data_IF_984931594948
#
_entry.id   IF_984931594948
#
_cell.length_a   1.000
_cell.length_b   1.000
_cell.length_c   1.000
_cell.angle_alpha   90.00
_cell.angle_beta   90.00
_cell.angle_gamma   90.00
#
_symmetry.space_group_name_H-M   'P 1'
#
loop_
_entity.id
_entity.type
_entity.pdbx_description
1 polymer ?
#
# COMPACT_ATOMS: atom_id res chain seq x y z
N UNK A 1 -12.36 8.64 13.29
CA UNK A 1 -12.49 7.30 11.82
C UNK A 1 -14.29 7.40 12.18
N UNK A 2 -14.86 7.37 13.30
CA UNK A 2 -16.42 6.83 13.43
C UNK A 2 -17.13 7.59 14.66
N UNK A 3 -17.83 9.01 14.10
CA UNK A 3 -18.48 9.90 15.27
C UNK A 3 -19.74 9.22 14.95
N UNK A 4 -20.77 9.69 15.80
CA UNK A 4 -21.67 9.20 15.74
C UNK A 4 -23.32 9.47 14.87
N UNK A 5 -22.99 10.33 13.64
CA UNK A 5 -23.56 10.98 12.92
C UNK A 5 -22.81 9.48 11.87
N UNK A 6 -21.50 9.28 11.76
CA UNK A 6 -20.84 8.60 10.86
C UNK A 6 -21.40 7.32 11.00
N UNK A 7 -21.50 7.00 11.97
CA UNK A 7 -22.22 5.22 12.51
C UNK A 7 -23.75 5.66 12.20
N UNK A 8 -24.74 6.53 12.58
CA UNK A 8 -26.10 6.42 12.14
C UNK A 8 -26.37 6.63 10.60
N UNK A 9 -25.34 7.29 10.08
CA UNK A 9 -25.64 7.23 8.40
C UNK A 9 -25.59 6.37 8.17
N UNK A 10 -24.60 5.33 8.02
CA UNK A 10 -24.39 3.68 8.03
C UNK A 10 -25.34 2.84 8.39
N UNK A 11 -26.32 3.39 9.55
CA UNK A 11 -27.79 2.44 9.09
C UNK A 11 -28.05 2.35 7.89
N UNK A 12 -28.51 3.65 6.94
CA UNK A 12 -29.18 3.45 5.95
C UNK A 12 -28.35 3.26 4.83
N UNK A 13 -27.27 2.75 4.98
CA UNK A 13 -26.45 2.70 3.78
C UNK A 13 -26.46 0.69 3.54
N UNK A 14 -26.80 0.19 2.41
CA UNK A 14 -26.60 -1.09 2.21
C UNK A 14 -25.13 -1.19 2.27
N UNK A 15 -25.64 -2.09 3.30
CA UNK A 15 -24.20 -3.16 3.19
C UNK A 15 -23.75 -4.21 2.67
N UNK A 16 -22.36 -4.88 2.25
CA UNK A 16 -21.40 -4.46 2.42
C UNK A 16 -20.25 -3.02 1.46
N UNK A 17 -19.96 -2.18 1.98
CA UNK A 17 -19.12 -0.77 1.35
C UNK A 17 -17.61 -0.48 2.21
N UNK A 18 -16.71 -0.05 1.46
CA UNK A 18 -15.57 0.45 1.95
C UNK A 18 -16.27 2.07 2.09
N UNK A 19 -15.92 2.40 3.19
CA UNK A 19 -15.84 3.73 3.88
C UNK A 19 -14.50 4.71 4.16
N UNK A 20 -14.07 5.54 2.91
CA UNK A 20 -13.16 6.59 3.21
C UNK A 20 -13.14 7.86 4.10
N UNK A 21 -12.54 8.00 4.95
CA UNK A 21 -12.17 9.31 5.35
C UNK A 21 -11.09 9.91 4.89
N UNK A 22 -11.46 10.78 3.88
CA UNK A 22 -11.26 11.76 2.77
C UNK A 22 -10.31 12.56 4.12
N UNK A 23 -11.09 12.88 5.19
CA UNK A 23 -10.39 13.94 5.72
C UNK A 23 -8.86 13.55 6.84
N UNK A 24 -8.65 12.52 7.29
CA UNK A 24 -7.89 11.38 7.08
C UNK A 24 -6.77 11.01 6.18
N UNK A 25 -7.57 11.15 5.59
CA UNK A 25 -6.45 10.97 4.20
C UNK A 25 -5.74 11.89 3.19
N UNK A 26 -6.43 13.17 3.61
CA UNK A 26 -5.89 14.44 3.68
C UNK A 26 -4.55 14.69 4.42
N UNK A 27 -4.88 14.46 5.73
CA UNK A 27 -3.78 14.77 6.87
C UNK A 27 -2.31 13.92 6.40
N UNK A 28 -2.66 12.42 6.30
CA UNK A 28 -1.74 11.76 5.82
C UNK A 28 -0.77 12.16 5.02
N UNK A 29 -1.70 12.63 4.26
CA UNK A 29 -0.62 13.01 2.42
C UNK A 29 0.25 14.52 2.93
N UNK A 30 -0.62 15.23 3.75
CA UNK A 30 0.07 16.25 4.23
C UNK A 30 1.46 16.34 5.00
N UNK A 31 1.03 15.20 6.29
CA UNK A 31 2.37 14.71 6.95
C UNK A 31 3.50 14.27 6.03
N UNK A 32 3.25 13.44 5.27
CA UNK A 32 3.91 12.71 4.29
C UNK A 32 4.89 13.92 3.15
N UNK A 33 4.07 15.09 2.86
CA UNK A 33 4.60 15.74 1.93
C UNK A 33 5.53 16.91 2.79
N UNK A 34 4.74 17.36 3.86
CA UNK A 34 5.70 18.18 5.34
C UNK A 34 7.32 17.46 4.90
N UNK A 35 7.33 16.31 5.50
CA UNK A 35 8.17 15.40 5.97
C UNK A 35 9.40 15.58 4.58
N UNK A 36 8.63 15.02 3.45
CA UNK A 36 9.37 14.96 2.17
C UNK A 36 9.93 16.21 1.77
N UNK A 37 9.50 17.31 2.25
CA UNK A 37 9.71 18.32 1.16
C UNK A 37 11.07 18.77 1.96
N UNK A 38 10.60 18.90 3.72
CA UNK A 38 12.48 19.05 4.75
C UNK A 38 13.51 18.77 4.11
N UNK A 39 13.52 18.09 3.70
CA UNK A 39 14.75 17.45 2.88
C UNK A 39 14.85 17.08 1.27
N UNK A 40 14.05 17.48 0.63
CA UNK A 40 14.24 17.96 -0.52
C UNK A 40 13.89 16.33 -1.71
N UNK A 41 12.87 15.47 -0.66
CA UNK A 41 13.23 14.11 -1.03
C UNK A 41 11.35 14.10 -1.85
N UNK A 42 11.40 12.82 -2.85
CA UNK A 42 10.08 12.32 -4.02
C UNK A 42 9.65 11.53 -3.45
N UNK A 43 8.34 11.77 -3.22
CA UNK A 43 7.68 10.63 -2.88
C UNK A 43 6.49 10.45 -4.50
N UNK A 44 6.58 8.91 -4.78
CA UNK A 44 5.46 8.41 -5.75
C UNK A 44 4.72 7.49 -5.14
N UNK A 45 3.59 7.42 -5.58
CA UNK A 45 2.23 6.61 -4.81
C UNK A 45 1.92 5.58 -5.60
N UNK A 46 2.44 4.65 -5.10
CA UNK A 46 2.25 2.94 -5.46
C UNK A 46 0.64 2.88 -5.81
N UNK A 47 0.39 2.66 -7.01
CA UNK A 47 -1.04 2.99 -7.36
C UNK A 47 -1.69 1.78 -6.56
N UNK A 48 -1.29 0.12 -6.84
CA UNK A 48 -1.65 -0.99 -6.45
C UNK A 48 -1.80 -0.78 -5.24
N UNK A 49 -1.55 -0.20 -4.40
CA UNK A 49 -1.85 0.17 -3.06
C UNK A 49 -3.81 0.35 -3.01
N UNK A 50 -3.97 1.51 -3.81
CA UNK A 50 -5.41 1.73 -4.16
C UNK A 50 -5.91 2.67 -5.13
N UNK A 51 -6.58 2.51 -6.64
CA UNK A 51 -6.43 3.05 -7.27
C UNK A 51 -8.30 3.78 -7.62
N UNK A 52 -9.14 4.09 -6.40
CA UNK A 52 -9.82 4.69 -6.06
C UNK A 52 -9.73 6.24 -6.17
N UNK A 53 -10.88 6.68 -7.44
CA UNK A 53 -11.06 7.84 -8.18
C UNK A 53 -10.56 9.05 -6.90
N UNK A 54 -10.97 8.64 -5.87
CA UNK A 54 -11.40 10.09 -5.08
C UNK A 54 -9.80 9.83 -3.90
N UNK A 55 -9.56 9.10 -4.12
CA UNK A 55 -7.86 8.50 -3.36
C UNK A 55 -7.36 9.04 -4.44
N UNK A 56 -7.28 8.95 -5.68
CA UNK A 56 -6.26 9.25 -6.74
C UNK A 56 -6.35 10.87 -7.05
N UNK A 57 -7.29 11.49 -6.85
CA UNK A 57 -8.02 12.66 -6.87
C UNK A 57 -6.89 13.18 -6.21
N UNK A 58 -6.93 12.67 -4.69
CA UNK A 58 -6.57 13.63 -3.39
C UNK A 58 -5.06 13.56 -3.01
N UNK A 59 -4.33 12.20 -3.82
CA UNK A 59 -2.88 11.82 -4.04
C UNK A 59 -2.16 12.99 -5.07
N UNK A 60 -2.60 12.82 -5.75
CA UNK A 60 -2.37 13.89 -7.31
C UNK A 60 -2.59 15.56 -6.68
N UNK A 61 -3.80 15.90 -5.79
CA UNK A 61 -3.51 17.55 -5.50
C UNK A 61 -2.38 17.47 -4.69
N UNK A 62 -1.47 16.25 -3.87
CA UNK A 62 -0.39 17.04 -3.42
C UNK A 62 1.04 17.11 -3.97
N UNK A 63 0.96 16.77 -5.64
CA UNK A 63 1.80 16.95 -6.10
C UNK A 63 2.58 16.05 -6.46
N UNK A 64 2.68 14.16 -5.55
CA UNK A 64 2.94 13.10 -5.54
C UNK A 64 3.47 12.68 -7.13
N UNK A 65 4.17 12.11 -7.37
CA UNK A 65 4.48 11.28 -8.08
C UNK A 65 3.60 10.00 -8.11
N UNK A 66 3.65 9.19 -9.43
CA UNK A 66 2.93 7.47 -9.48
C UNK A 66 3.86 6.69 -9.29
N UNK A 67 3.49 5.91 -8.55
CA UNK A 67 4.44 4.29 -8.61
C UNK A 67 3.80 3.23 -9.42
N UNK A 68 3.90 2.75 -10.61
CA UNK A 68 3.09 1.58 -11.57
C UNK A 68 3.53 0.34 -11.92
N UNK A 69 2.88 -0.18 -11.51
CA UNK A 69 3.25 -1.82 -12.28
C UNK A 69 2.08 -2.27 -12.98
N UNK A 70 1.65 -1.68 -13.59
CA UNK A 70 0.93 -2.32 -15.55
C UNK A 70 0.71 -0.99 -15.92
N UNK A 71 0.88 -1.30 -17.10
CA UNK A 71 0.52 -0.37 -18.35
C UNK A 71 -0.83 0.60 -18.09
N UNK A 72 -1.82 -0.32 -17.50
CA UNK A 72 -3.24 -0.09 -17.02
C UNK A 72 -2.91 1.42 -15.97
N UNK A 73 -2.08 1.21 -14.97
CA UNK A 73 -1.63 1.91 -13.88
C UNK A 73 -1.36 3.23 -14.80
N UNK A 74 -0.05 3.18 -15.62
CA UNK A 74 0.82 4.24 -16.39
C UNK A 74 -0.52 5.15 -17.24
N UNK A 75 -1.39 4.14 -17.89
CA UNK A 75 -2.51 5.35 -18.09
C UNK A 75 -3.21 6.01 -17.39
N UNK A 76 -3.75 5.01 -16.56
CA UNK A 76 -5.34 5.64 -15.09
C UNK A 76 -4.07 6.73 -14.62
N UNK A 77 -2.91 6.90 -14.13
CA UNK A 77 -2.05 7.89 -13.95
C UNK A 77 -2.18 9.09 -14.24
N UNK A 78 -1.69 9.29 -15.72
CA UNK A 78 -2.08 10.20 -16.43
C UNK A 78 -3.38 10.68 -16.64
N UNK A 79 -4.08 10.14 -16.96
CA UNK A 79 -5.71 10.19 -17.10
C UNK A 79 -6.48 10.84 -15.56
N UNK A 80 -6.11 10.83 -14.77
CA UNK A 80 -6.05 11.50 -13.35
C UNK A 80 -5.09 12.70 -13.25
N UNK A 81 -3.99 12.83 -13.96
CA UNK A 81 -3.59 14.43 -13.90
C UNK A 81 -1.96 14.52 -13.04
N UNK A 82 -1.91 13.22 -13.35
CA UNK A 82 -0.09 12.97 -12.20
C UNK A 82 0.96 13.44 -13.57
N UNK A 83 2.21 14.50 -13.07
CA UNK A 83 2.84 14.52 -13.97
C UNK A 83 3.34 13.17 -14.03
N UNK A 84 3.35 13.37 -16.18
CA UNK A 84 4.22 12.57 -16.42
C UNK A 84 5.72 12.23 -16.03
N UNK A 85 6.47 13.19 -16.30
CA UNK A 85 7.64 13.37 -15.30
C UNK A 85 8.23 12.86 -14.25
N UNK A 86 6.72 12.72 -12.94
CA UNK A 86 7.08 12.01 -12.20
C UNK A 86 6.41 10.56 -12.04
N UNK A 87 6.18 9.66 -13.57
CA UNK A 87 5.17 8.47 -13.40
C UNK A 87 6.53 7.39 -13.50
N UNK A 88 6.61 6.72 -12.74
CA UNK A 88 7.83 5.53 -12.46
C UNK A 88 7.11 3.92 -12.78
N UNK A 89 7.67 3.25 -13.61
CA UNK A 89 7.21 2.02 -14.16
C UNK A 89 7.96 0.95 -14.11
N UNK A 90 7.51 -0.06 -12.60
CA UNK A 90 8.29 -0.88 -11.92
C UNK A 90 7.83 -2.16 -12.32
N UNK A 91 7.87 -3.92 -11.54
CA UNK A 91 7.28 -4.85 -11.79
C UNK A 91 8.34 -6.06 -12.84
N UNK A 92 8.72 -6.96 -12.53
CA UNK A 92 8.89 -8.14 -13.29
C UNK A 92 8.46 -8.63 -14.67
N UNK A 93 7.23 -7.98 -14.68
CA UNK A 93 6.71 -8.86 -16.41
C UNK A 93 6.09 -7.66 -17.00
N UNK A 94 6.58 -7.00 -17.39
CA UNK A 94 6.59 -5.74 -17.99
C UNK A 94 6.47 -6.34 -19.50
N UNK A 95 4.83 -6.34 -20.63
CA UNK A 95 4.67 -6.98 -21.64
C UNK A 95 5.34 -5.55 -22.78
N UNK A 96 5.48 -6.14 -23.51
CA UNK A 96 6.28 -4.95 -24.76
C UNK A 96 4.80 -4.11 -25.09
N UNK A 97 3.71 -4.38 -25.12
CA UNK A 97 2.17 -3.01 -24.88
C UNK A 97 2.69 -2.48 -23.92
N UNK A 98 3.08 -3.01 -22.81
CA UNK A 98 2.95 -2.03 -21.83
C UNK A 98 4.24 -0.98 -21.47
N UNK A 99 4.99 -1.72 -21.70
CA UNK A 99 6.19 -0.69 -22.47
C UNK A 99 6.00 0.22 -23.16
N UNK A 100 5.43 0.16 -24.60
CA UNK A 100 4.85 0.82 -25.54
C UNK A 100 4.08 1.75 -25.27
N UNK A 101 3.18 1.25 -24.15
CA UNK A 101 2.26 2.54 -23.36
C UNK A 101 3.19 3.38 -22.72
N UNK A 102 3.65 3.19 -21.82
CA UNK A 102 4.50 4.11 -21.10
C UNK A 102 5.78 4.53 -21.65
N UNK A 103 6.57 4.44 -23.14
CA UNK A 103 7.43 4.77 -24.37
C UNK A 103 6.48 6.04 -25.02
N UNK A 104 5.13 5.51 -25.11
CA UNK A 104 4.18 6.59 -25.61
C UNK A 104 3.95 8.26 -24.35
N UNK A 105 3.41 7.71 -23.66
CA UNK A 105 3.68 8.70 -22.61
C UNK A 105 4.35 9.19 -21.78
N UNK A 106 6.19 8.87 -22.29
CA UNK A 106 7.28 9.33 -22.32
C UNK A 106 7.30 9.92 -20.68
N UNK A 107 7.04 8.51 -19.56
CA UNK A 107 7.17 8.41 -18.41
C UNK A 107 8.36 8.95 -18.03
N UNK A 108 8.75 9.23 -16.52
CA UNK A 108 9.76 9.62 -15.85
C UNK A 108 11.04 8.20 -16.26
N UNK A 109 10.48 7.40 -15.55
CA UNK A 109 12.00 6.03 -15.49
C UNK A 109 11.25 4.51 -15.31
N UNK A 110 11.78 3.64 -16.47
CA UNK A 110 11.48 2.75 -15.88
C UNK A 110 12.27 1.69 -15.02
N UNK A 111 11.78 1.22 -13.85
CA UNK A 111 12.40 0.98 -12.80
C UNK A 111 12.64 -0.97 -13.54
N UNK A 112 14.07 -1.10 -14.06
CA UNK A 112 14.35 -2.54 -14.80
C UNK A 112 14.70 -3.60 -13.54
N UNK A 113 14.51 -4.87 -14.11
CA UNK A 113 14.60 -6.30 -13.35
C UNK A 113 15.34 -7.21 -13.37
N UNK A 114 15.66 -7.20 -15.02
CA UNK A 114 16.15 -7.90 -15.42
C UNK A 114 17.30 -7.40 -17.04
N UNK A 115 18.52 -8.15 -17.22
CA UNK A 115 18.83 -7.76 -18.05
C UNK A 115 18.17 -7.82 -19.82
N UNK A 116 17.54 -8.92 -19.48
CA UNK A 116 16.92 -8.99 -20.82
C UNK A 116 15.72 -8.10 -20.98
N UNK A 117 15.03 -7.82 -19.94
CA UNK A 117 13.67 -6.31 -20.08
C UNK A 117 15.18 -5.07 -20.53
N UNK A 118 16.26 -4.49 -20.13
CA UNK A 118 16.90 -4.00 -20.83
C UNK A 118 16.91 -3.99 -22.47
N UNK A 119 17.72 -4.85 -22.85
CA UNK A 119 17.35 -5.31 -24.09
C UNK A 119 16.29 -5.22 -24.63
N UNK A 120 15.23 -5.35 -24.35
CA UNK A 120 13.72 -5.48 -24.48
C UNK A 120 13.20 -3.95 -25.03
N UNK A 121 13.50 -3.23 -23.64
CA UNK A 121 13.16 -1.61 -23.64
C UNK A 121 14.23 -0.78 -24.64
N UNK A 122 15.65 -1.37 -24.85
CA UNK A 122 16.10 -0.60 -25.68
C UNK A 122 15.65 -0.68 -27.09
N UNK A 123 14.74 -2.44 -27.50
CA UNK A 123 14.78 -2.11 -29.05
C UNK A 123 13.16 -2.29 -29.26
N UNK A 124 12.46 -1.78 -28.22
CA UNK A 124 11.07 -0.92 -28.62
C UNK A 124 11.23 0.60 -28.49
N UNK A 125 12.22 0.85 -27.48
CA UNK A 125 12.56 2.56 -27.65
C UNK A 125 13.40 2.77 -29.45
N UNK A 126 13.99 1.71 -29.33
CA UNK A 126 14.44 2.29 -31.10
C UNK A 126 13.36 2.19 -32.24
N UNK A 127 12.76 1.72 -31.98
CA UNK A 127 11.70 0.97 -33.12
C UNK A 127 11.20 2.06 -33.01
N UNK A 128 10.80 3.06 -32.12
CA UNK A 128 10.11 4.39 -31.93
C UNK A 128 10.66 5.65 -31.81
N UNK A 129 12.09 5.62 -32.12
CA UNK A 129 13.12 6.53 -32.24
C UNK A 129 12.71 7.35 -30.87
N UNK A 130 12.94 6.52 -29.71
CA UNK A 130 12.87 7.45 -28.26
C UNK A 130 13.98 6.81 -27.90
N UNK A 131 14.28 7.60 -26.56
CA UNK A 131 15.63 6.77 -25.67
C UNK A 131 14.70 7.26 -24.52
N UNK A 132 14.82 5.83 -23.83
CA UNK A 132 14.37 5.20 -22.50
C UNK A 132 14.70 5.31 -21.26
N UNK A 133 14.10 6.48 -20.50
CA UNK A 133 15.35 6.05 -19.31
C UNK A 133 15.23 5.18 -18.29
N UNK A 134 16.38 4.58 -17.56
CA UNK A 134 16.22 3.63 -17.13
C UNK A 134 16.64 3.45 -15.41
N UNK A 135 16.12 2.97 -14.50
CA UNK A 135 17.01 2.62 -13.32
C UNK A 135 17.40 1.43 -12.99
N UNK A 136 18.21 0.38 -12.57
CA UNK A 136 18.27 -0.30 -12.19
C UNK A 136 17.48 -1.13 -10.80
N UNK A 137 16.96 -1.87 -10.66
CA UNK A 137 16.28 -2.71 -9.91
C UNK A 137 17.56 -3.58 -8.88
N UNK A 138 17.93 -2.98 -7.66
CA UNK A 138 18.92 -3.96 -7.70
C UNK A 138 18.19 -4.97 -6.00
N UNK A 139 18.72 -5.90 -6.18
CA UNK A 139 18.18 -6.95 -4.83
C UNK A 139 18.98 -6.79 -3.77
N UNK A 140 18.83 -5.97 -2.63
CA UNK A 140 20.33 -5.29 -1.72
C UNK A 140 20.24 -6.59 -0.80
N UNK A 141 19.79 -7.73 -0.95
CA UNK A 141 20.15 -8.54 0.22
C UNK A 141 19.74 -8.49 1.91
N UNK A 142 18.99 -7.87 1.97
CA UNK A 142 18.83 -7.18 2.90
C UNK A 142 16.88 -7.86 3.31
N UNK A 143 17.26 -8.41 4.60
CA UNK A 143 15.65 -9.14 5.29
C UNK A 143 15.23 -7.69 5.98
N UNK A 144 14.08 -7.89 5.93
CA UNK A 144 13.14 -7.39 6.37
C UNK A 144 12.29 -7.24 7.59
N UNK A 145 12.65 -8.39 8.08
CA UNK A 145 11.73 -9.16 8.66
C UNK A 145 10.10 -9.26 8.72
N UNK A 146 9.60 -8.88 7.65
CA UNK A 146 8.54 -8.71 7.55
C UNK A 146 7.78 -10.60 6.96
N UNK A 147 6.42 -10.85 6.83
CA UNK A 147 5.63 -12.03 6.34
C UNK A 147 6.48 -12.18 4.81
N UNK A 148 6.69 -13.53 4.78
CA UNK A 148 7.93 -14.38 4.02
C UNK A 148 6.81 -13.93 2.24
N UNK A 149 5.84 -13.60 2.31
CA UNK A 149 5.37 -13.20 0.97
C UNK A 149 4.84 -11.67 0.34
N UNK A 150 5.50 -11.12 1.37
CA UNK A 150 5.72 -9.15 1.02
C UNK A 150 7.13 -9.21 1.50
N UNK A 151 7.92 -10.28 1.56
CA UNK A 151 9.78 -9.63 1.61
C UNK A 151 9.90 -10.10 0.04
N UNK A 152 10.81 -8.64 -0.43
CA UNK A 152 11.01 -8.61 -2.02
C UNK A 152 12.56 -8.39 -1.65
N UNK A 153 13.55 -7.99 -0.63
CA UNK A 153 14.54 -8.00 -0.72
C UNK A 153 16.28 -9.03 -0.34
N UNK A 154 15.64 -10.28 -0.52
CA UNK A 154 16.27 -11.74 -0.67
C UNK A 154 17.04 -12.32 -1.58
N UNK A 155 18.62 -12.58 -1.91
CA UNK A 155 18.38 -13.66 -2.56
C UNK A 155 17.24 -14.58 -3.00
N UNK A 156 17.26 -14.90 -4.77
CA UNK A 156 16.61 -15.95 -5.37
C UNK A 156 15.40 -15.50 -5.41
N UNK A 157 15.14 -13.90 -5.31
CA UNK A 157 13.30 -13.65 -5.21
C UNK A 157 12.85 -12.95 -6.89
N UNK A 158 12.30 -13.13 -7.36
CA UNK A 158 12.00 -12.86 -8.99
C UNK A 158 11.71 -11.58 -9.10
N UNK A 159 12.33 -10.71 -7.80
CA UNK A 159 11.83 -8.92 -8.22
C UNK A 159 14.10 -8.90 -8.07
N UNK A 160 14.34 -8.12 -9.31
CA UNK A 160 15.61 -7.08 -8.83
C UNK A 160 16.74 -8.02 -9.85
N UNK A 161 17.45 -7.63 -9.87
CA UNK A 161 18.55 -7.96 -10.34
C UNK A 161 19.94 -8.11 -9.06
N UNK A 162 20.64 -9.32 -9.45
CA UNK A 162 20.91 -9.50 -8.39
C UNK A 162 22.73 -9.19 -8.21
N UNK A 163 23.57 -9.11 -7.00
CA UNK A 163 24.98 -8.65 -6.94
C UNK A 163 25.71 -8.97 -8.37
N UNK A 164 25.48 -10.44 -8.87
CA UNK A 164 26.03 -11.16 -9.39
C UNK A 164 26.21 -10.58 -11.12
N UNK A 165 25.11 -10.28 -11.59
CA UNK A 165 24.59 -9.75 -12.56
C UNK A 165 24.92 -8.46 -12.69
N UNK A 166 25.75 -7.79 -12.20
CA UNK A 166 25.71 -6.19 -11.86
C UNK A 166 27.22 -5.89 -13.26
N UNK A 167 27.20 -6.72 -13.79
CA UNK A 167 28.77 -6.72 -14.96
C UNK A 167 27.92 -6.94 -15.95
N UNK A 168 26.76 -7.64 -16.59
CA UNK A 168 26.12 -7.97 -17.67
C UNK A 168 25.34 -6.47 -17.75
N UNK A 169 24.95 -6.16 -16.37
CA UNK A 169 24.14 -5.02 -16.70
C UNK A 169 24.86 -3.96 -17.42
N UNK A 170 26.21 -3.23 -17.06
CA UNK A 170 26.83 -2.60 -17.24
C UNK A 170 27.70 -2.75 -18.44
N UNK A 171 28.16 -4.11 -19.10
CA UNK A 171 28.11 -4.15 -20.32
C UNK A 171 26.73 -3.73 -21.25
N UNK A 172 25.28 -4.63 -21.16
CA UNK A 172 24.20 -3.45 -21.46
C UNK A 172 23.76 -2.52 -21.47
N UNK A 173 23.88 -2.04 -20.43
CA UNK A 173 24.04 0.19 -20.83
C UNK A 173 25.02 0.73 -21.45
N UNK A 174 26.25 0.03 -22.00
CA UNK A 174 27.16 0.65 -22.53
C UNK A 174 26.70 0.39 -24.50
N UNK A 175 25.94 -0.78 -24.64
CA UNK A 175 25.95 -1.15 -25.62
C UNK A 175 24.45 -0.79 -25.67
N UNK A 176 23.58 -0.46 -25.24
CA UNK A 176 21.98 -0.12 -25.46
C UNK A 176 22.40 1.15 -26.00
N UNK A 177 22.12 1.91 -26.90
CA UNK A 177 21.96 3.03 -27.62
C UNK A 177 20.35 4.32 -27.39
N UNK A 178 19.79 3.17 -27.14
CA UNK A 178 18.38 3.59 -26.69
C UNK A 178 17.92 3.69 -25.22
N UNK A 179 18.77 3.31 -24.32
CA UNK A 179 18.36 3.87 -23.30
C UNK A 179 19.46 4.95 -22.18
N UNK A 180 18.52 5.96 -21.57
CA UNK A 180 19.45 6.39 -20.20
C UNK A 180 19.18 5.97 -19.53
N UNK A 181 20.40 5.31 -18.88
CA UNK A 181 20.65 5.30 -17.18
C UNK A 181 20.58 6.68 -16.71
N UNK A 182 19.55 6.54 -15.50
CA UNK A 182 19.18 7.40 -14.20
C UNK A 182 19.75 7.47 -13.40
N UNK A 183 19.46 5.76 -13.12
CA UNK A 183 20.17 5.56 -11.29
C UNK A 183 19.47 3.92 -10.91
N UNK A 184 19.62 3.76 -9.43
CA UNK A 184 19.33 2.87 -9.10
C UNK A 184 18.01 2.46 -8.55
N UNK A 185 17.15 1.90 -8.62
CA UNK A 185 16.45 1.37 -7.22
C UNK A 185 15.81 0.10 -6.58
N UNK A 186 15.43 0.38 -5.51
CA UNK A 186 15.36 -1.14 -4.66
C UNK A 186 13.65 -0.91 -3.88
N UNK A 187 13.74 -2.44 -3.25
CA UNK A 187 12.22 -2.39 -2.63
C UNK A 187 12.75 -3.92 -1.64
N UNK A 188 12.80 -3.47 -0.36
CA UNK A 188 12.82 -3.86 0.32
C UNK A 188 11.79 -5.45 1.17
N UNK A 189 10.41 -4.61 0.69
CA UNK A 189 9.19 -5.37 1.18
C UNK A 189 8.13 -4.38 1.80
N UNK A 190 7.31 -4.91 2.40
CA UNK A 190 6.40 -3.98 3.24
C UNK A 190 6.13 -3.96 4.31
N UNK A 191 5.15 -3.04 4.69
CA UNK A 191 4.53 -3.28 6.41
C UNK A 191 5.70 -3.21 7.02
N UNK A 192 6.97 -2.28 7.23
CA UNK A 192 8.05 -3.01 7.65
C UNK A 192 7.93 -1.21 8.30
N UNK A 193 8.08 -1.77 9.93
CA UNK A 193 7.94 -0.91 11.33
C UNK A 193 9.28 -0.92 12.06
N UNK A 194 10.33 -1.38 11.78
CA UNK A 194 11.63 -1.31 11.98
C UNK A 194 12.80 -0.40 11.28
N UNK A 195 12.52 0.32 12.11
CA UNK A 195 14.06 1.70 11.33
C UNK A 195 15.08 1.36 11.06
N UNK A 196 15.87 0.32 12.12
CA UNK A 196 17.06 -0.28 11.25
C UNK A 196 17.24 -1.13 10.32
N UNK A 197 16.18 -1.49 9.91
CA UNK A 197 16.10 -1.98 8.32
C UNK A 197 16.24 -1.43 7.35
N UNK A 198 15.60 -0.34 7.35
CA UNK A 198 16.09 1.11 6.52
C UNK A 198 17.35 1.80 6.44
N UNK A 199 18.03 1.94 7.74
CA UNK A 199 19.44 1.99 8.08
C UNK A 199 20.39 1.21 7.24
N UNK A 200 20.22 -0.84 7.42
CA UNK A 200 20.85 -1.50 6.24
C UNK A 200 20.19 -1.15 5.08
N UNK A 201 19.37 -1.27 4.77
CA UNK A 201 19.20 -0.88 3.43
C UNK A 201 20.13 0.74 2.78
N UNK A 202 20.28 1.68 3.68
CA UNK A 202 21.05 2.95 3.08
C UNK A 202 22.26 2.18 3.45
N UNK A 203 22.81 1.51 3.48
CA UNK A 203 24.32 0.77 3.53
C UNK A 203 24.83 0.20 2.11
N UNK A 204 23.43 -0.34 2.01
CA UNK A 204 23.76 -1.10 0.53
C UNK A 204 23.56 -0.24 -0.52
N UNK A 205 23.00 0.44 -0.24
CA UNK A 205 22.80 1.51 -1.71
C UNK A 205 23.90 2.61 -1.78
N UNK A 206 24.74 3.11 -0.73
CA UNK A 206 26.06 3.67 -0.66
C UNK A 206 26.56 2.59 -1.43
N UNK A 207 26.90 1.11 -1.05
CA UNK A 207 28.12 0.66 -1.54
C UNK A 207 27.57 -0.13 -3.24
N UNK A 208 26.17 0.11 -3.83
CA UNK A 208 25.87 -0.21 -4.89
C UNK A 208 25.85 1.65 -5.55
N UNK A 209 25.68 1.99 -5.26
CA UNK A 209 25.96 3.27 -5.81
C UNK A 209 27.37 3.84 -6.18
N UNK A 210 28.23 3.85 -5.36
CA UNK A 210 29.85 3.51 -5.44
C UNK A 210 30.14 2.57 -6.80
N UNK A 211 29.53 1.41 -6.46
CA UNK A 211 30.26 0.20 -7.55
C UNK A 211 29.79 1.17 -8.59
N UNK A 212 28.90 1.50 -9.30
CA UNK A 212 28.02 2.10 -10.66
C UNK A 212 28.92 3.27 -11.20
N UNK A 213 29.25 4.41 -10.21
CA UNK A 213 29.94 5.04 -10.41
C UNK A 213 31.94 4.79 -10.61
N UNK A 214 32.12 3.99 -9.65
CA UNK A 214 33.86 3.01 -10.55
C UNK A 214 33.81 2.93 -11.71
N UNK A 215 32.71 2.42 -12.07
CA UNK A 215 32.49 2.05 -13.54
C UNK A 215 31.93 3.43 -14.67
N UNK A 216 32.33 4.39 -14.13
CA UNK A 216 31.88 5.25 -15.30
C UNK A 216 30.26 5.46 -15.21
N UNK A 217 29.30 5.51 -14.38
CA UNK A 217 27.79 5.67 -14.75
C UNK A 217 27.52 6.51 -13.36
N UNK A 218 27.08 7.62 -14.04
CA UNK A 218 26.62 8.56 -12.73
C UNK A 218 25.39 8.15 -12.28
N UNK A 219 24.73 8.43 -11.38
CA UNK A 219 23.73 7.88 -10.47
C UNK A 219 23.49 8.79 -10.09
N UNK A 220 22.07 9.74 -10.66
CA UNK A 220 21.48 10.49 -10.48
C UNK A 220 20.34 10.76 -9.89
N UNK A 221 19.24 9.23 -9.86
CA UNK A 221 18.25 9.05 -9.06
C UNK A 221 18.93 7.97 -7.94
N UNK A 222 18.65 7.97 -6.71
CA UNK A 222 18.51 6.92 -5.86
C UNK A 222 16.95 6.55 -5.30
N UNK A 223 16.09 5.49 -5.85
CA UNK A 223 14.75 5.08 -5.38
C UNK A 223 14.83 4.69 -4.35
N UNK A 224 14.82 4.73 -2.93
CA UNK A 224 14.85 3.84 -2.14
C UNK A 224 13.38 2.40 -1.80
N UNK A 225 12.53 2.79 -2.77
CA UNK A 225 11.20 2.15 -2.60
C UNK A 225 10.04 2.94 -1.77
N UNK A 226 9.87 1.35 -1.12
CA UNK A 226 9.04 1.88 0.19
C UNK A 226 8.82 1.02 0.80
N UNK A 227 7.64 0.53 1.69
CA UNK A 227 7.85 -0.46 2.63
C UNK A 227 7.29 -0.20 3.72
N UNK A 228 7.17 1.12 3.68
CA UNK A 228 6.80 1.78 5.35
C UNK A 228 5.47 0.95 5.82
N UNK A 229 5.41 0.73 7.26
CA UNK A 229 4.38 0.21 7.55
C UNK A 229 3.05 0.37 8.55
N UNK A 230 2.03 0.85 9.15
CA UNK A 230 0.97 1.08 9.42
C UNK A 230 0.72 0.73 10.74
N UNK A 231 0.40 1.00 11.95
CA UNK A 231 -0.29 0.74 13.06
C UNK A 231 -1.91 -0.12 12.58
N UNK A 232 -1.87 -1.68 12.67
CA UNK A 232 -3.22 -2.14 12.49
C UNK A 232 -4.26 -2.92 13.80
N UNK A 233 -2.83 -2.51 15.00
CA UNK A 233 -3.54 -2.87 15.98
C UNK A 233 -4.44 -1.13 16.98
N UNK A 234 -3.87 -0.05 16.83
CA UNK A 234 -4.07 0.86 17.18
C UNK A 234 -4.57 2.14 16.52
N UNK A 235 -5.21 1.52 15.37
CA UNK A 235 -5.88 2.74 14.32
C UNK A 235 -6.07 4.07 14.69
N UNK A 236 -7.10 4.43 15.39
CA UNK A 236 -7.50 5.68 16.05
C UNK A 236 -6.21 6.48 16.99
N UNK A 237 -5.15 5.81 17.79
CA UNK A 237 -4.59 6.27 18.41
C UNK A 237 -3.13 6.75 17.52
N UNK A 238 -2.35 5.60 16.42
CA UNK A 238 -1.33 5.86 15.79
C UNK A 238 -1.95 6.02 13.89
N UNK A 239 -2.86 6.70 13.54
CA UNK A 239 -3.63 7.05 12.65
C UNK A 239 -2.85 7.47 11.76
N UNK A 240 -1.77 7.75 11.76
CA UNK A 240 -0.81 8.98 11.11
C UNK A 240 0.90 8.27 10.89
N UNK A 241 1.10 7.48 9.92
CA UNK A 241 2.44 7.22 10.15
C UNK A 241 3.94 7.79 10.27
N UNK A 242 4.46 7.90 11.02
CA UNK A 242 5.83 8.94 11.46
C UNK A 242 6.67 8.96 10.44
N UNK A 243 6.44 9.32 8.86
CA UNK A 243 7.02 10.22 8.28
C UNK A 243 8.02 10.78 8.32
N UNK A 244 8.30 11.59 9.20
CA UNK A 244 9.42 11.78 9.88
C UNK A 244 10.64 11.40 10.39
N UNK A 245 10.50 10.40 11.25
CA UNK A 245 11.47 9.48 11.75
C UNK A 245 12.20 8.59 10.21
N UNK A 246 11.14 8.21 9.94
CA UNK A 246 11.06 7.36 8.35
C UNK A 246 12.46 8.33 7.47
N UNK A 247 11.70 9.64 6.59
CA UNK A 247 12.73 10.51 5.67
C UNK A 247 13.99 10.76 6.77
N UNK A 248 14.13 10.88 7.95
CA UNK A 248 15.13 11.34 8.83
C UNK A 248 16.08 9.95 8.76
N UNK A 249 16.05 8.82 8.60
CA UNK A 249 16.85 7.27 8.35
C UNK A 249 17.40 7.83 7.15
N UNK A 250 17.01 7.83 6.32
CA UNK A 250 17.63 8.20 5.07
C UNK A 250 18.68 9.46 4.61
N UNK A 251 17.79 10.51 5.23
CA UNK A 251 18.68 11.92 5.10
C UNK A 251 19.81 11.70 6.29
N UNK A 252 20.15 10.91 6.87
CA UNK A 252 20.93 10.51 8.14
C UNK A 252 22.54 9.55 7.82
N UNK A 253 22.10 8.45 6.76
CA UNK A 253 22.24 7.39 6.66
C UNK A 253 23.27 6.95 4.66
N UNK A 254 22.17 7.90 4.29
CA UNK A 254 22.37 8.08 2.63
C UNK A 254 23.59 8.54 2.47
N UNK A 255 24.53 8.74 1.51
CA UNK A 255 25.69 9.24 0.99
C UNK A 255 25.01 10.31 -0.29
N UNK A 256 24.03 10.90 0.06
CA UNK A 256 23.66 12.06 -1.42
C UNK A 256 24.90 13.41 -1.61
N UNK A 257 24.73 13.20 -2.93
CA UNK A 257 25.67 13.59 -3.66
C UNK A 257 25.32 15.01 -4.44
N UNK A 258 25.71 16.09 -4.78
CA UNK A 258 25.22 17.56 -5.37
C UNK A 258 25.02 16.99 -6.47
N UNK A 259 23.64 17.12 -6.87
CA UNK A 259 22.29 17.30 -7.94
C UNK A 259 21.57 15.75 -7.86
N UNK A 260 21.80 14.80 -7.08
CA UNK A 260 21.30 13.59 -6.90
C UNK A 260 20.05 13.70 -6.52
N UNK A 261 18.83 13.13 -6.45
CA UNK A 261 17.66 13.28 -6.38
C UNK A 261 16.95 11.69 -5.21
N UNK A 262 16.51 11.91 -4.71
CA UNK A 262 16.44 10.68 -3.35
C UNK A 262 14.80 10.29 -3.67
N UNK A 263 14.08 9.33 -4.06
CA UNK A 263 12.83 8.94 -4.38
C UNK A 263 12.33 7.81 -3.50
N UNK A 264 11.16 7.88 -2.74
CA UNK A 264 10.19 6.86 -2.82
C UNK A 264 9.03 6.26 -3.07
N UNK A 265 8.78 4.77 -2.84
CA UNK A 265 7.79 4.31 -3.62
C UNK A 265 6.31 4.07 -2.47
N UNK A 266 5.98 5.17 -1.78
CA UNK A 266 4.87 4.94 -0.19
C UNK A 266 3.23 4.56 -0.84
N UNK A 267 2.80 3.20 -0.69
CA UNK A 267 1.48 3.19 -1.31
C UNK A 267 0.79 2.72 0.33
N UNK A 268 1.21 1.50 0.94
CA UNK A 268 0.28 1.48 2.33
C UNK A 268 0.13 2.42 3.37
N UNK A 269 1.37 3.48 3.73
CA UNK A 269 1.93 4.07 4.25
C UNK A 269 0.80 5.05 4.35
N UNK A 270 0.38 5.92 2.79
CA UNK A 270 -0.37 6.80 2.67
C UNK A 270 -2.13 6.49 2.56
N UNK A 271 -2.87 5.34 2.64
CA UNK A 271 -3.93 4.99 2.34
C UNK A 271 -4.72 4.17 3.12
N UNK A 272 -3.98 3.59 3.85
CA UNK A 272 -4.85 2.57 4.52
C UNK A 272 -5.07 2.44 5.53
N UNK A 273 -4.78 3.43 6.52
CA UNK A 273 -5.53 3.74 7.61
C UNK A 273 -7.02 4.68 6.92
N UNK A 274 -6.81 5.29 5.89
CA UNK A 274 -8.03 6.27 5.75
C UNK A 274 -9.15 5.13 5.29
N UNK A 275 -9.46 4.36 5.05
CA UNK A 275 -10.36 3.58 5.05
C UNK A 275 -10.82 2.29 6.13
N UNK A 276 -11.92 1.86 6.36
CA UNK A 276 -12.33 0.95 6.80
C UNK A 276 -13.54 -0.06 5.52
N UNK A 277 -14.02 -1.38 6.30
CA UNK A 277 -14.89 -2.44 5.52
C UNK A 277 -15.71 -2.51 6.58
N UNK A 278 -17.03 -1.90 5.89
CA UNK A 278 -18.28 -1.42 6.50
C UNK A 278 -18.98 -2.92 6.35
N UNK A 279 -19.32 -3.62 7.26
CA UNK A 279 -20.50 -5.03 6.92
C UNK A 279 -21.61 -5.20 8.44
N UNK A 280 -22.64 -5.82 7.87
CA UNK A 280 -23.57 -6.08 8.87
C UNK A 280 -23.58 -7.63 9.29
N UNK A 281 -23.97 -7.75 10.26
CA UNK A 281 -24.27 -9.26 11.02
C UNK A 281 -25.69 -9.55 9.95
N UNK A 282 -25.52 -11.05 9.60
CA UNK A 282 -26.35 -11.18 8.89
C UNK A 282 -27.02 -12.32 10.74
N UNK A 283 -26.11 -13.40 10.68
CA UNK A 283 -26.59 -14.43 11.86
C UNK A 283 -25.61 -14.42 12.63
N UNK A 284 -25.66 -14.90 13.64
CA UNK A 284 -25.23 -15.01 15.11
C UNK A 284 -25.10 -16.61 14.89
N UNK A 285 -24.47 -17.54 15.30
CA UNK A 285 -24.63 -19.28 15.10
C UNK A 285 -23.65 -19.13 16.65
N UNK A 286 -24.62 -19.70 17.63
CA UNK A 286 -23.99 -20.47 19.02
C UNK A 286 -23.79 -21.26 18.95
N UNK A 287 -22.41 -21.97 19.18
CA UNK A 287 -22.03 -23.45 19.24
C UNK A 287 -21.72 -24.20 20.65
N UNK A 288 -21.40 -25.14 21.29
CA UNK A 288 -20.82 -25.62 22.33
C UNK A 288 -19.53 -24.99 22.23
N UNK A 289 -18.76 -25.12 21.44
CA UNK A 289 -17.46 -24.64 21.66
C UNK A 289 -16.81 -23.51 21.00
N UNK A 290 -17.73 -22.90 19.84
CA UNK A 290 -17.28 -21.79 19.36
C UNK A 290 -18.43 -20.87 18.86
N UNK A 291 -18.61 -19.71 18.70
CA UNK A 291 -19.73 -18.53 18.10
C UNK A 291 -19.11 -18.22 17.14
N UNK A 292 -20.13 -18.04 15.79
CA UNK A 292 -19.83 -17.54 14.64
C UNK A 292 -20.21 -16.38 14.47
N UNK A 293 -19.81 -15.40 14.11
CA UNK A 293 -20.33 -14.04 13.98
C UNK A 293 -20.40 -14.06 12.20
N UNK A 294 -21.58 -14.40 11.29
CA UNK A 294 -22.03 -14.10 9.84
C UNK A 294 -21.72 -12.92 9.47
N UNK A 295 -20.69 -12.37 8.85
CA UNK A 295 -21.52 -11.38 7.89
C UNK A 295 -21.67 -11.28 6.70
N UNK A 296 -22.00 -9.72 6.24
CA UNK A 296 -22.63 -9.97 4.46
C UNK A 296 -21.04 -9.44 4.00
N UNK A 297 -20.04 -9.18 4.37
CA UNK A 297 -18.68 -9.06 3.27
C UNK A 297 -17.73 -10.60 3.84
N UNK A 298 -16.94 -10.54 3.31
CA UNK A 298 -16.33 -11.64 3.01
C UNK A 298 -15.02 -11.65 2.37
N UNK A 299 -14.17 -12.85 1.80
CA UNK A 299 -13.07 -12.75 1.18
C UNK A 299 -13.27 -11.81 -0.41
N UNK A 300 -14.49 -12.30 -0.67
CA UNK A 300 -14.79 -11.36 -2.21
C UNK A 300 -14.29 -9.77 -2.22
N UNK A 301 -14.73 -9.07 -0.80
CA UNK A 301 -14.25 -7.60 -0.42
C UNK A 301 -13.79 -7.64 0.39
N UNK A 302 -12.73 -8.21 1.10
CA UNK A 302 -11.22 -8.13 2.00
C UNK A 302 -11.08 -9.20 1.68
N UNK A 303 -9.89 -9.98 0.99
CA UNK A 303 -9.00 -10.88 0.39
C UNK A 303 -8.01 -11.47 1.91
N UNK A 304 -7.47 -10.02 2.70
CA UNK A 304 -5.68 -9.69 2.80
C UNK A 304 -5.78 -10.84 4.43
N UNK A 305 -6.91 -10.83 5.29
CA UNK A 305 -6.88 -12.01 6.52
C UNK A 305 -7.08 -13.37 5.90
N UNK A 306 -7.46 -13.69 4.56
CA UNK A 306 -7.38 -14.90 4.43
C UNK A 306 -6.57 -15.38 3.49
N UNK A 307 -5.48 -14.69 2.76
CA UNK A 307 -4.69 -14.66 1.86
C UNK A 307 -3.17 -14.78 2.77
N UNK A 308 -2.88 -13.73 3.10
CA UNK A 308 -2.02 -13.21 4.43
C UNK A 308 -2.22 -13.77 5.97
N UNK A 309 -2.96 -14.27 6.24
CA UNK A 309 -3.33 -14.23 7.90
C UNK A 309 -3.14 -12.80 8.15
N UNK A 310 -3.41 -11.96 7.71
CA UNK A 310 -3.00 -10.26 7.84
C UNK A 310 -4.38 -10.20 8.73
N UNK A 311 -3.32 -9.89 10.48
CA UNK A 311 -4.51 -8.78 11.03
C UNK A 311 -5.44 -7.66 10.45
N UNK A 312 -6.38 -7.50 10.85
CA UNK A 312 -7.02 -6.43 10.55
C UNK A 312 -8.10 -5.85 12.50
N UNK A 313 -8.24 -4.59 12.91
CA UNK A 313 -8.99 -4.38 13.72
C UNK A 313 -10.48 -4.65 13.85
N UNK A 314 -11.14 -5.60 13.83
CA UNK A 314 -12.83 -6.03 13.93
C UNK A 314 -13.48 -4.56 14.99
N UNK A 315 -14.17 -4.13 15.03
CA UNK A 315 -15.17 -3.45 15.88
C UNK A 315 -16.77 -3.58 15.87
N UNK A 316 -17.09 -3.74 16.93
CA UNK A 316 -18.77 -3.47 16.32
C UNK A 316 -18.89 -1.99 16.88
N UNK A 317 -19.74 -1.30 15.54
CA UNK A 317 -19.96 -0.05 15.72
C UNK A 317 -21.28 0.10 16.30
N UNK A 318 -22.60 -0.33 16.41
CA UNK A 318 -23.55 -0.67 16.76
C UNK A 318 -23.31 -0.05 18.65
N UNK A 319 -22.79 -0.91 18.99
CA UNK A 319 -22.11 -1.11 20.56
C UNK A 319 -21.44 -0.23 20.87
N UNK A 320 -20.59 0.43 20.14
CA UNK A 320 -19.95 1.98 20.49
C UNK A 320 -20.89 2.67 20.79
N UNK A 321 -22.04 3.03 19.77
CA UNK A 321 -22.66 4.14 19.88
C UNK A 321 -23.48 4.24 21.21
N UNK A 322 -23.93 3.13 21.86
CA UNK A 322 -24.72 3.28 22.71
C UNK A 322 -24.14 3.19 24.00
N UNK A 323 -22.57 2.98 24.02
CA UNK A 323 -21.69 3.55 25.20
C UNK A 323 -21.32 5.45 25.55
N UNK A 324 -21.71 5.22 24.52
CA UNK A 324 -21.18 7.10 23.69
C UNK A 324 -22.54 7.66 24.38
N UNK A 325 -23.62 7.50 24.38
CA UNK A 325 -24.60 7.90 24.39
C UNK A 325 -25.50 8.01 25.96
N UNK A 326 -25.18 6.96 26.69
CA UNK A 326 -25.06 6.40 28.25
C UNK A 326 -24.07 7.53 28.96
N UNK A 327 -22.92 7.82 28.26
CA UNK A 327 -22.46 8.84 28.59
C UNK A 327 -22.65 10.28 28.95
N UNK A 328 -23.47 10.74 27.88
CA UNK A 328 -24.22 12.26 27.98
C UNK A 328 -25.42 12.34 28.66
N UNK A 329 -25.81 11.31 29.28
CA UNK A 329 -26.82 11.35 30.34
C UNK A 329 -26.85 11.00 31.72
N UNK A 330 -26.90 12.36 32.59
CA UNK A 330 -26.56 11.91 34.16
C UNK A 330 -26.41 10.96 34.77
N UNK A 331 -25.43 11.39 35.98
CA UNK A 331 -25.39 10.35 36.96
C UNK A 331 -26.66 10.52 37.74
N UNK A 332 -27.57 9.57 37.36
CA UNK A 332 -28.56 8.55 38.22
C UNK A 332 -28.78 7.19 37.98
N UNK A 333 -28.57 6.29 38.63
CA UNK A 333 -29.08 4.70 39.04
C UNK A 333 -29.83 3.93 37.34
N UNK A 334 -29.10 3.57 36.78
CA UNK A 334 -29.76 2.44 36.27
C UNK A 334 -28.23 1.32 35.59
N UNK A 335 -28.38 0.61 36.62
CA UNK A 335 -27.82 -0.54 36.36
C UNK A 335 -26.60 -0.85 35.02
N UNK A 336 -25.24 -1.31 35.87
CA UNK A 336 -25.04 -2.90 35.33
C UNK A 336 -25.49 -3.73 34.39
N UNK A 337 -25.59 -2.81 33.08
CA UNK A 337 -25.89 -4.14 31.65
C UNK A 337 -23.93 -3.97 31.36
N UNK A 338 -23.13 -4.65 32.02
CA UNK A 338 -21.61 -4.76 31.57
C UNK A 338 -22.04 -5.66 30.02
N UNK A 339 -21.97 -4.73 28.74
CA UNK A 339 -22.05 -5.50 27.86
C UNK A 339 -21.12 -6.63 27.74
N UNK A 340 -21.66 -7.87 28.03
CA UNK A 340 -21.14 -9.37 27.98
C UNK A 340 -19.97 -9.46 26.80
N UNK A 341 -18.81 -9.47 27.36
CA UNK A 341 -17.93 -9.81 25.48
C UNK A 341 -17.72 -11.25 25.66
N UNK A 342 -17.89 -11.26 24.27
CA UNK A 342 -17.86 -13.21 24.17
C UNK A 342 -16.65 -13.30 22.75
N UNK A 343 -16.25 -14.59 23.02
CA UNK A 343 -15.79 -14.78 21.62
C UNK A 343 -16.36 -15.65 20.70
N UNK A 344 -15.93 -15.32 19.33
CA UNK A 344 -16.58 -15.40 18.07
C UNK A 344 -15.37 -15.86 16.78
N UNK A 345 -15.28 -16.63 16.03
CA UNK A 345 -14.86 -16.18 14.90
C UNK A 345 -15.86 -15.64 14.34
N UNK A 346 -14.89 -14.27 13.32
CA UNK A 346 -15.85 -13.60 12.18
C UNK A 346 -15.82 -14.02 11.38
N UNK A 347 -16.81 -14.46 10.56
CA UNK A 347 -16.74 -15.39 8.96
C UNK A 347 -17.43 -14.36 8.14
N UNK A 348 -17.24 -14.23 6.78
CA UNK A 348 -17.89 -14.29 5.39
C UNK A 348 -19.05 -14.78 5.00
N UNK A 349 -19.52 -14.96 3.90
CA UNK A 349 -20.94 -15.66 3.59
C UNK A 349 -20.34 -16.59 2.51
N UNK A 350 -19.40 -16.76 1.89
CA UNK A 350 -18.50 -17.36 1.15
C UNK A 350 -18.74 -19.14 1.50
N UNK A 351 -18.73 -19.61 0.52
CA UNK A 351 -19.01 -20.91 0.47
C UNK A 351 -17.81 -22.04 0.85
N UNK A 352 -16.82 -21.07 1.58
CA UNK A 352 -15.39 -21.95 1.77
C UNK A 352 -15.15 -21.50 3.10
N UNK A 353 -14.25 -22.39 3.74
CA UNK A 353 -14.27 -22.50 5.16
C UNK A 353 -13.32 -21.73 5.84
N UNK A 354 -12.14 -21.09 4.40
CA UNK A 354 -11.25 -19.96 4.21
C UNK A 354 -12.02 -18.70 4.46
N UNK A 355 -12.87 -18.51 4.60
CA UNK A 355 -13.91 -17.25 4.57
C UNK A 355 -13.95 -16.48 5.91
N UNK A 356 -13.06 -16.44 6.49
CA UNK A 356 -12.76 -15.99 7.96
C UNK A 356 -11.75 -15.10 7.87
N UNK A 357 -12.24 -14.02 8.84
CA UNK A 357 -11.28 -12.40 9.13
C UNK A 357 -10.53 -12.50 10.48
N UNK A 358 -11.32 -13.46 11.15
CA UNK A 358 -10.22 -13.32 12.46
C UNK A 358 -10.79 -14.52 13.41
N UNK A 359 -10.33 -15.27 13.81
CA UNK A 359 -10.67 -16.42 14.88
C UNK A 359 -10.62 -15.83 16.49
N UNK A 360 -11.62 -16.55 17.88
CA UNK A 360 -11.48 -16.02 18.48
C UNK A 360 -11.49 -14.65 19.46
N UNK A 361 -12.19 -14.00 18.21
CA UNK A 361 -12.24 -12.48 18.35
C UNK A 361 -12.84 -12.35 19.84
N UNK A 362 -12.76 -11.10 20.58
CA UNK A 362 -12.77 -10.97 21.41
C UNK A 362 -13.90 -9.52 21.56
N UNK A 363 -15.28 -9.48 21.73
CA UNK A 363 -16.31 -8.34 20.84
C UNK A 363 -17.40 -8.69 21.61
N UNK A 364 -18.10 -7.39 22.29
CA UNK A 364 -19.24 -7.27 22.81
C UNK A 364 -20.41 -8.26 21.96
N UNK A 365 -21.25 -8.77 22.79
CA UNK A 365 -22.38 -9.62 22.93
C UNK A 365 -23.21 -8.63 21.42
N UNK A 366 -23.31 -9.81 20.34
CA UNK A 366 -23.54 -9.45 19.36
C UNK A 366 -24.22 -9.84 18.40
N UNK A 367 -25.62 -9.08 17.38
CA UNK A 367 -26.59 -9.43 17.13
C UNK A 367 -27.06 -8.77 15.64
N UNK A 368 -28.27 -10.01 15.04
CA UNK A 368 -28.52 -9.57 13.88
C UNK A 368 -28.73 -8.15 13.26
N UNK A 369 -28.16 -7.67 12.34
CA UNK A 369 -27.99 -5.87 12.25
C UNK A 369 -26.96 -4.82 12.68
N UNK A 370 -26.03 -5.62 13.72
CA UNK A 370 -25.27 -4.90 14.55
C UNK A 370 -24.28 -4.13 12.85
N UNK A 371 -23.74 -3.15 13.03
CA UNK A 371 -22.78 -2.54 12.26
C UNK A 371 -21.60 -2.99 12.61
N UNK A 372 -20.40 -3.72 12.04
CA UNK A 372 -19.36 -3.98 11.86
C UNK A 372 -18.22 -3.06 11.33
N UNK A 373 -17.00 -2.44 11.58
CA UNK A 373 -15.93 -1.96 10.74
C UNK A 373 -14.87 -2.98 11.09
N UNK A 374 -14.09 -3.42 9.70
CA UNK A 374 -12.69 -3.82 9.58
C UNK A 374 -11.74 -2.96 9.24
N UNK A 375 -11.17 -1.98 10.22
CA UNK A 375 -9.78 -1.40 9.85
C UNK A 375 -9.22 -1.46 9.25
N UNK A 376 -8.35 -0.50 8.99
CA UNK A 376 -6.97 0.14 8.20
C UNK A 376 -7.28 -0.78 6.70
N UNK A 377 -8.02 -0.80 6.11
CA UNK A 377 -8.75 -1.63 4.97
C UNK A 377 -8.41 -1.04 3.37
N UNK A 378 -7.90 0.84 3.50
CA UNK A 378 -7.72 1.72 2.54
C UNK A 378 -6.40 1.47 1.47
N UNK A 379 -5.64 0.34 1.87
CA UNK A 379 -4.77 -0.43 1.17
C UNK A 379 -4.53 -1.75 1.36
N UNK A 380 -4.83 -2.26 -0.20
CA UNK A 380 -5.07 -3.56 -0.96
C UNK A 380 -5.81 -4.17 -0.27
N UNK A 381 -7.38 -3.57 -0.23
CA UNK A 381 -8.52 -3.75 -0.03
C UNK A 381 -9.25 -3.75 -1.05
N UNK A 382 -10.30 -2.90 -1.67
CA UNK A 382 -11.00 -2.92 -3.01
C UNK A 382 -10.35 -3.06 -3.85
N UNK A 383 -8.94 -2.76 -4.09
CA UNK A 383 -8.47 -2.69 -5.40
C UNK A 383 -7.78 -4.69 -5.18
N UNK A 384 -8.34 -5.06 -4.71
CA UNK A 384 -8.14 -6.84 -4.93
C UNK A 384 -9.74 -7.57 -4.38
N UNK A 385 -10.48 -6.78 -4.28
CA UNK A 385 -11.96 -7.63 -4.34
C UNK A 385 -12.33 -8.24 -5.62
N UNK A 386 -13.09 -9.71 -5.06
CA UNK A 386 -13.50 -10.26 -6.68
C UNK A 386 -14.94 -10.52 -6.45
N UNK A 387 -15.68 -11.31 -7.86
CA UNK A 387 -16.78 -11.33 -7.96
C UNK A 387 -17.27 -12.96 -7.42
N UNK A 388 -16.43 -13.27 -7.06
CA UNK A 388 -16.57 -14.93 -6.55
C UNK A 388 -17.88 -15.30 -5.84
N UNK A 389 -18.72 -16.08 -6.33
CA UNK A 389 -19.71 -16.77 -6.10
C UNK A 389 -20.73 -15.94 -6.95
N UNK A 390 -20.37 -14.70 -7.63
CA UNK A 390 -21.06 -14.08 -8.43
C UNK A 390 -21.77 -13.05 -7.39
N UNK A 391 -20.99 -12.27 -6.38
CA UNK A 391 -21.28 -10.96 -5.80
C UNK A 391 -20.89 -9.84 -6.40
N UNK A 392 -22.05 -8.76 -5.95
CA UNK A 392 -22.04 -7.49 -5.79
C UNK A 392 -20.70 -7.01 -6.31
N UNK A 393 -20.71 -5.65 -7.36
CA UNK A 393 -19.34 -5.50 -6.61
C UNK A 393 -19.18 -4.51 -5.48
N UNK A 394 -18.25 -4.46 -4.98
CA UNK A 394 -18.56 -3.53 -3.75
C UNK A 394 -18.39 -2.01 -4.09
N UNK A 395 -19.49 -1.35 -3.01
CA UNK A 395 -19.28 -0.26 -3.30
C UNK A 395 -18.45 0.90 -2.65
N UNK A 396 -18.15 2.19 -2.75
CA UNK A 396 -17.30 3.36 -2.19
C UNK A 396 -18.41 3.89 -1.11
N UNK A 397 -17.79 4.62 0.00
CA UNK A 397 -18.35 5.73 0.80
C UNK A 397 -17.46 6.52 1.25
N UNK A 398 -17.76 8.04 0.91
CA UNK A 398 -16.86 9.10 1.23
C UNK A 398 -17.42 9.60 2.65
N UNK A 399 -16.39 10.26 3.59
CA UNK A 399 -16.87 10.89 4.23
C UNK A 399 -17.07 12.33 3.75
N UNK A 400 -17.93 13.19 4.04
CA UNK A 400 -18.13 14.72 3.44
C UNK A 400 -16.61 15.61 3.84
#
# INVERSE_FOLDING_TARGET
MFDTDTISRFQQIETPFYYYDLGLLRQTLEACKTASDKYGFHVHYAMKANFNPKVLEAVQSYGFGADCVSGNEVTTAIANGFDKSKVVFAGVGKSDKEINIALDADIFCFNVESVQELNIINDLAKAKNKTARVAIRINPNVDAHTHHFITTGLDENKFGINSWQLNDVAETLRSCKNLQFVGIHFHIGSQITDMEVYRSLCIRINEMQQWFEDRGFQVKVLNTGGGLGVDYHNPDTNNIPDFESYFKVFKDFLHIKPGQEVHFELGRALVAQSAALVSRVLYVKMGQKKNFLILDAGMTELIRPMLYQAYQKIENLSRKSEDRSQKSESESQISNLKCQILKYDVVGPICESTDCFQKDVELPESFRGDIFAIRTAGAYGEVMASRYNLRDAIQSVYSE
#
